data_IF_433144304280
#
_entry.id   IF_433144304280
#
_cell.length_a   1.000
_cell.length_b   1.000
_cell.length_c   1.000
_cell.angle_alpha   90.00
_cell.angle_beta   90.00
_cell.angle_gamma   90.00
#
_symmetry.space_group_name_H-M   'P 1'
#
loop_
_entity.id
_entity.type
_entity.pdbx_description
1 polymer ?
#
# COMPACT_ATOMS: atom_id res chain seq x y z
N UNK A 1 23.36 -4.83 33.01
CA UNK A 1 23.76 -5.05 31.42
C UNK A 1 23.43 -6.40 31.09
N UNK A 2 22.13 -6.96 29.78
CA UNK A 2 21.82 -5.83 29.21
C UNK A 2 20.34 -5.52 28.40
N UNK A 3 20.04 -4.68 28.28
CA UNK A 3 18.76 -4.43 27.97
C UNK A 3 18.43 -5.26 26.59
N UNK A 4 17.30 -6.45 27.05
CA UNK A 4 17.78 -7.13 25.34
C UNK A 4 16.73 -6.53 24.74
N UNK A 5 16.92 -6.17 23.43
CA UNK A 5 16.56 -5.25 22.63
C UNK A 5 16.07 -6.65 21.67
N UNK A 6 14.59 -7.14 22.33
CA UNK A 6 13.98 -7.42 21.53
C UNK A 6 13.34 -7.32 20.21
N UNK A 7 14.08 -7.73 19.26
CA UNK A 7 13.65 -6.96 17.73
C UNK A 7 12.10 -7.26 17.49
N UNK A 8 11.55 -5.85 17.94
CA UNK A 8 9.96 -5.67 17.91
C UNK A 8 9.66 -6.38 16.48
N UNK A 9 9.40 -7.98 16.34
CA UNK A 9 9.13 -8.56 15.00
C UNK A 9 7.73 -8.27 14.64
N UNK A 10 6.80 -6.75 15.56
CA UNK A 10 5.91 -7.10 15.21
C UNK A 10 5.92 -6.09 14.20
N UNK A 11 5.81 -6.37 12.63
CA UNK A 11 5.76 -5.63 11.44
C UNK A 11 4.06 -5.28 11.62
N UNK A 12 4.08 -3.94 11.91
CA UNK A 12 2.15 -3.36 12.26
C UNK A 12 2.10 -2.84 10.80
N UNK A 13 1.30 -3.66 10.26
CA UNK A 13 0.51 -3.18 8.82
C UNK A 13 -0.35 -2.19 9.28
N UNK A 14 -0.54 -0.97 8.66
CA UNK A 14 -1.81 0.03 8.13
C UNK A 14 -2.93 -0.63 8.28
N UNK A 15 -3.19 -1.80 7.92
CA UNK A 15 -4.62 -2.52 8.02
C UNK A 15 -4.80 -2.89 9.69
N UNK A 16 -3.58 -3.59 10.10
CA UNK A 16 -4.03 -4.29 11.28
C UNK A 16 -4.04 -2.87 12.17
N UNK A 17 -3.10 -2.06 12.16
CA UNK A 17 -3.25 -0.35 12.86
C UNK A 17 -4.49 -0.07 12.83
N UNK A 18 -5.22 0.18 11.92
CA UNK A 18 -6.52 0.43 11.95
C UNK A 18 -7.83 -0.26 12.38
N UNK A 19 -7.20 -1.73 12.17
CA UNK A 19 -8.43 -2.64 13.08
C UNK A 19 -8.38 -2.98 14.24
N UNK A 20 -7.14 -2.60 15.00
CA UNK A 20 -6.96 -2.58 16.27
C UNK A 20 -7.31 -1.46 17.08
N UNK A 21 -7.14 -0.28 16.37
CA UNK A 21 -8.03 1.15 16.61
C UNK A 21 -9.58 1.23 16.59
N UNK A 22 -10.17 0.16 16.16
CA UNK A 22 -11.79 0.04 15.70
C UNK A 22 -12.29 -0.62 16.54
N UNK A 23 -11.45 -1.67 17.09
CA UNK A 23 -11.74 -2.78 18.21
C UNK A 23 -11.76 -1.97 19.30
N UNK A 24 -11.14 -1.15 19.46
CA UNK A 24 -10.96 -0.13 20.66
C UNK A 24 -12.72 0.47 20.90
N UNK A 25 -13.26 0.87 19.62
CA UNK A 25 -14.31 1.71 19.89
C UNK A 25 -15.33 0.95 19.69
N UNK A 26 -16.29 0.35 20.76
CA UNK A 26 -17.64 -0.16 20.28
C UNK A 26 -18.61 0.47 19.33
N UNK A 27 -18.44 1.59 18.87
CA UNK A 27 -19.66 2.71 18.28
C UNK A 27 -18.69 3.04 16.66
N UNK A 28 -17.58 2.37 16.51
CA UNK A 28 -16.84 2.71 14.94
C UNK A 28 -18.05 1.58 13.65
N UNK A 29 -18.54 2.55 13.10
CA UNK A 29 -19.28 1.62 12.58
C UNK A 29 -19.20 1.29 10.89
N UNK A 30 -17.46 0.55 11.20
CA UNK A 30 -17.18 0.26 9.91
C UNK A 30 -17.13 1.19 8.58
N UNK A 31 -17.43 2.24 8.66
CA UNK A 31 -17.10 2.92 7.41
C UNK A 31 -16.04 3.69 7.62
N UNK A 32 -15.52 4.46 8.96
CA UNK A 32 -14.05 4.73 8.64
C UNK A 32 -12.85 3.43 8.08
N UNK A 33 -13.14 2.28 8.55
CA UNK A 33 -12.57 1.03 7.91
C UNK A 33 -12.96 0.91 6.82
N UNK A 34 -13.60 1.44 5.97
CA UNK A 34 -13.91 1.24 4.76
C UNK A 34 -13.39 2.41 3.57
N UNK A 35 -13.19 3.40 4.08
CA UNK A 35 -12.80 4.49 3.85
C UNK A 35 -11.53 4.51 3.52
N UNK A 36 -10.46 3.82 4.92
CA UNK A 36 -9.18 3.81 4.94
C UNK A 36 -8.58 2.47 4.07
N UNK A 37 -9.04 1.78 3.86
CA UNK A 37 -8.92 0.52 2.94
C UNK A 37 -9.15 0.52 1.21
N UNK A 38 -10.03 1.51 1.15
CA UNK A 38 -10.54 2.22 -0.13
C UNK A 38 -9.03 3.18 -0.71
N UNK A 39 -9.05 4.15 0.32
CA UNK A 39 -7.42 4.67 -0.10
C UNK A 39 -6.47 4.01 -0.32
N UNK A 40 -5.75 2.93 0.72
CA UNK A 40 -4.77 2.28 0.48
C UNK A 40 -4.98 1.49 -0.91
N UNK A 41 -5.70 0.90 -1.69
CA UNK A 41 -6.37 0.07 -2.57
C UNK A 41 -6.07 1.31 -3.50
N UNK A 42 -6.69 2.62 -3.67
CA UNK A 42 -6.25 3.65 -4.53
C UNK A 42 -4.79 3.89 -4.87
N UNK A 43 -3.88 3.92 -3.66
CA UNK A 43 -2.57 4.40 -4.05
C UNK A 43 -1.86 2.78 -4.66
N UNK A 44 -2.04 1.69 -3.97
CA UNK A 44 -1.52 0.33 -4.94
C UNK A 44 -2.03 0.62 -6.40
N UNK A 45 -3.27 1.15 -6.74
CA UNK A 45 -3.58 1.16 -8.10
C UNK A 45 -2.66 2.08 -8.75
N UNK A 46 -2.67 3.01 -8.21
CA UNK A 46 -1.49 4.53 -8.59
C UNK A 46 0.12 4.02 -8.76
N UNK A 47 0.21 3.30 -7.76
CA UNK A 47 1.80 2.76 -7.98
C UNK A 47 1.80 1.44 -9.14
N UNK A 48 1.22 0.73 -9.05
CA UNK A 48 0.64 0.11 -10.31
C UNK A 48 1.14 0.48 -11.92
N UNK A 49 0.03 1.53 -11.63
CA UNK A 49 -0.45 2.63 -12.97
C UNK A 49 1.18 3.13 -13.29
N UNK A 50 1.72 3.70 -12.61
CA UNK A 50 3.21 3.97 -12.76
C UNK A 50 3.96 3.90 -13.09
N UNK A 51 4.64 2.31 -12.60
CA UNK A 51 5.22 1.47 -12.51
C UNK A 51 4.50 0.68 -14.14
N UNK A 52 3.70 0.11 -14.69
CA UNK A 52 3.08 -0.33 -15.57
C UNK A 52 3.74 0.89 -16.44
N UNK A 53 3.49 2.26 -16.51
CA UNK A 53 3.88 3.99 -17.27
C UNK A 53 4.77 3.67 -17.69
N UNK A 54 6.08 3.22 -16.74
CA UNK A 54 7.86 3.33 -17.18
C UNK A 54 8.09 2.45 -17.87
N UNK A 55 7.50 1.15 -17.76
CA UNK A 55 7.47 -0.27 -18.25
C UNK A 55 7.05 0.13 -20.18
N UNK A 56 5.59 0.52 -20.40
CA UNK A 56 5.15 0.85 -21.58
C UNK A 56 5.60 1.75 -22.55
N UNK A 57 5.87 2.86 -21.57
CA UNK A 57 6.77 3.95 -22.57
C UNK A 57 8.06 3.58 -23.14
N UNK A 58 8.95 3.10 -22.44
CA UNK A 58 9.69 2.63 -22.76
C UNK A 58 9.54 1.26 -23.84
N UNK A 59 8.82 0.21 -23.96
CA UNK A 59 8.47 -0.91 -25.11
C UNK A 59 7.89 0.04 -25.79
N UNK A 60 6.97 1.27 -26.22
CA UNK A 60 6.59 1.82 -27.14
C UNK A 60 7.93 3.00 -28.16
N UNK A 61 8.64 3.40 -27.34
CA UNK A 61 9.58 4.08 -27.65
C UNK A 61 10.56 3.18 -28.84
N UNK A 62 10.72 1.85 -28.64
CA UNK A 62 11.94 0.77 -28.86
C UNK A 62 11.46 0.22 -30.04
N UNK A 63 9.92 0.02 -29.84
CA UNK A 63 8.78 -0.63 -31.55
C UNK A 63 9.01 0.28 -32.15
N UNK A 64 8.98 1.82 -31.93
CA UNK A 64 8.95 2.59 -33.06
C UNK A 64 9.98 3.10 -33.95
N UNK A 65 11.13 3.03 -32.78
CA UNK A 65 12.57 3.12 -34.10
C UNK A 65 12.82 2.03 -34.75
N UNK A 66 12.80 1.14 -34.13
CA UNK A 66 13.17 -0.60 -35.33
C UNK A 66 11.89 -0.59 -36.65
N UNK A 67 11.00 0.45 -36.17
CA UNK A 67 10.24 0.42 -37.80
C UNK A 67 10.40 1.36 -38.80
N UNK A 68 11.67 2.45 -38.20
CA UNK A 68 12.24 3.23 -39.41
C UNK A 68 13.20 3.07 -40.13
#
# INVERSE_FOLDING_TARGET
MASMDKFDTDCMTLTRFVHAEQMKVPKATGELTLLMNAIQTACKAISNAVRKAGITQMHVYSTTIDVY
#
